data_IF_083254432951
#
_entry.id   IF_083254432951
#
_cell.length_a   1.000
_cell.length_b   1.000
_cell.length_c   1.000
_cell.angle_alpha   90.00
_cell.angle_beta   90.00
_cell.angle_gamma   90.00
#
_symmetry.space_group_name_H-M   'P 1'
#
loop_
_entity.id
_entity.type
_entity.pdbx_description
1 polymer ?
#
# COMPACT_ATOMS: atom_id res chain seq x y z
N UNK A 1 -19.99 -24.22 -4.82
CA UNK A 1 -20.26 -23.01 -4.56
C UNK A 1 -18.79 -22.60 -3.74
N UNK A 2 -18.10 -23.75 -2.83
CA UNK A 2 -17.00 -23.36 -2.24
C UNK A 2 -15.74 -23.44 -2.90
N UNK A 3 -15.80 -24.53 -3.85
CA UNK A 3 -14.57 -24.87 -5.04
C UNK A 3 -14.12 -24.13 -5.92
N UNK A 4 -15.29 -23.55 -6.18
CA UNK A 4 -15.85 -22.74 -7.31
C UNK A 4 -15.14 -21.14 -6.54
N UNK A 5 -15.42 -20.96 -5.57
CA UNK A 5 -14.31 -19.57 -5.02
C UNK A 5 -13.31 -19.94 -4.76
N UNK A 6 -12.53 -20.80 -4.52
CA UNK A 6 -11.29 -21.38 -4.17
C UNK A 6 -10.49 -21.05 -5.49
N UNK A 7 -11.12 -21.33 -6.49
CA UNK A 7 -10.07 -21.54 -7.81
C UNK A 7 -10.09 -20.05 -8.16
N UNK A 8 -11.61 -19.43 -8.40
CA UNK A 8 -11.43 -17.97 -9.07
C UNK A 8 -10.71 -16.85 -8.38
N UNK A 9 -11.04 -16.92 -6.91
CA UNK A 9 -10.61 -16.25 -5.47
C UNK A 9 -9.09 -16.40 -5.87
N UNK A 10 -8.84 -17.41 -5.43
CA UNK A 10 -7.18 -18.36 -5.43
C UNK A 10 -6.48 -18.74 -6.27
N UNK A 11 -6.68 -18.73 -7.33
CA UNK A 11 -6.32 -18.62 -9.06
C UNK A 11 -6.31 -17.96 -10.40
N UNK A 12 -7.33 -17.75 -10.12
CA UNK A 12 -7.48 -16.87 -11.66
C UNK A 12 -7.39 -15.08 -11.48
N UNK A 13 -8.00 -14.79 -10.24
CA UNK A 13 -8.01 -13.34 -9.70
C UNK A 13 -6.68 -12.86 -9.15
N UNK A 14 -5.88 -13.96 -8.94
CA UNK A 14 -4.46 -13.25 -8.13
C UNK A 14 -3.75 -13.15 -9.56
N UNK A 15 -3.63 -13.32 -10.63
CA UNK A 15 -3.26 -12.98 -11.95
C UNK A 15 -3.82 -12.32 -12.70
N UNK A 16 -5.36 -11.96 -12.46
CA UNK A 16 -5.87 -10.52 -13.14
C UNK A 16 -5.18 -9.59 -12.43
N UNK A 17 -5.06 -9.63 -11.05
CA UNK A 17 -5.04 -8.72 -10.33
C UNK A 17 -3.66 -8.15 -10.26
N UNK A 18 -2.54 -9.26 -10.98
CA UNK A 18 -0.88 -8.47 -10.97
C UNK A 18 -0.76 -8.05 -12.28
N UNK A 19 -1.75 -8.44 -13.75
CA UNK A 19 -1.93 -8.13 -14.46
C UNK A 19 -2.35 -6.46 -14.35
N UNK A 20 -3.45 -6.22 -13.83
CA UNK A 20 -4.04 -4.60 -13.73
C UNK A 20 -3.36 -3.69 -12.84
N UNK A 21 -2.89 -4.55 -11.50
CA UNK A 21 -1.92 -3.49 -10.83
C UNK A 21 -0.51 -3.05 -12.01
N UNK A 22 0.46 -4.52 -12.38
CA UNK A 22 1.52 -4.14 -13.15
C UNK A 22 1.49 -3.13 -14.40
N UNK A 23 0.65 -3.30 -15.45
CA UNK A 23 -0.33 -2.47 -16.56
C UNK A 23 -0.16 -0.97 -15.74
N UNK A 24 -0.89 -0.91 -14.70
CA UNK A 24 -1.55 0.29 -14.55
C UNK A 24 -0.42 1.17 -13.89
N UNK A 25 0.56 0.59 -12.77
CA UNK A 25 1.91 0.78 -12.26
C UNK A 25 3.01 1.23 -13.68
N UNK A 26 2.85 0.81 -14.68
CA UNK A 26 3.95 0.32 -15.63
C UNK A 26 3.14 2.11 -16.67
N UNK A 27 2.13 2.30 -16.73
CA UNK A 27 1.43 3.27 -17.74
C UNK A 27 1.65 4.32 -16.59
N UNK A 28 0.86 4.85 -15.48
CA UNK A 28 1.15 5.65 -14.54
C UNK A 28 2.89 6.40 -14.32
N UNK A 29 3.82 5.07 -14.05
CA UNK A 29 4.82 5.62 -14.26
C UNK A 29 5.87 6.21 -15.65
N UNK A 30 5.26 5.69 -16.85
CA UNK A 30 5.73 6.29 -18.23
C UNK A 30 4.95 8.14 -18.40
N UNK A 31 3.48 7.83 -17.82
CA UNK A 31 3.15 9.03 -18.03
C UNK A 31 3.57 10.11 -17.02
N UNK A 32 3.89 9.59 -15.23
CA UNK A 32 4.61 10.75 -15.19
C UNK A 32 6.38 10.92 -15.44
N UNK A 33 6.94 10.25 -16.08
CA UNK A 33 8.14 10.24 -16.66
C UNK A 33 7.92 11.46 -17.81
N UNK A 34 7.23 11.12 -18.92
CA UNK A 34 7.17 11.64 -20.05
C UNK A 34 6.26 13.15 -19.96
N UNK A 35 5.10 13.12 -18.85
CA UNK A 35 4.29 14.36 -19.42
C UNK A 35 5.38 15.73 -18.03
N UNK A 36 5.12 16.70 -18.62
CA UNK A 36 5.81 18.02 -18.03
C UNK A 36 4.38 18.32 -16.89
N UNK A 37 4.71 18.22 -15.45
CA UNK A 37 3.40 18.74 -14.39
C UNK A 37 4.04 20.01 -13.74
N UNK A 38 3.63 21.16 -13.76
CA UNK A 38 3.83 22.06 -12.91
C UNK A 38 4.72 22.22 -11.49
N UNK A 39 5.39 22.03 -10.82
CA UNK A 39 6.17 21.05 -9.35
C UNK A 39 5.61 22.44 -8.47
N UNK A 40 4.15 22.18 -8.29
CA UNK A 40 3.98 23.62 -7.47
C UNK A 40 4.59 23.77 -5.67
N UNK A 41 5.32 22.51 -5.90
CA UNK A 41 6.22 22.27 -4.59
C UNK A 41 7.30 21.85 -4.51
N UNK A 42 8.00 22.55 -5.42
CA UNK A 42 9.80 22.36 -5.67
C UNK A 42 10.11 22.32 -4.46
N UNK A 43 10.80 21.29 -4.18
CA UNK A 43 11.42 21.29 -2.84
C UNK A 43 13.00 21.79 -3.08
N UNK A 44 13.37 22.90 -2.71
CA UNK A 44 14.42 23.55 -2.81
C UNK A 44 15.60 23.44 -1.70
N UNK A 45 16.71 23.35 -1.25
CA UNK A 45 17.24 22.64 -2.66
C UNK A 45 17.45 21.26 -3.39
N UNK A 46 17.60 21.39 -4.62
CA UNK A 46 17.15 20.39 -5.54
C UNK A 46 18.45 18.73 -4.82
N UNK A 47 17.93 17.86 -4.49
CA UNK A 47 19.14 17.34 -4.16
C UNK A 47 20.04 16.46 -5.42
N UNK A 48 21.15 16.45 -5.34
CA UNK A 48 22.11 16.33 -6.31
C UNK A 48 22.13 14.59 -6.31
N UNK A 49 22.03 13.76 -5.25
CA UNK A 49 22.54 12.65 -5.29
C UNK A 49 21.45 11.87 -4.74
N UNK A 50 20.80 10.66 -5.64
CA UNK A 50 19.77 9.66 -5.60
C UNK A 50 19.58 8.84 -4.32
N UNK A 51 20.58 8.35 -3.46
CA UNK A 51 21.11 8.31 -2.00
C UNK A 51 20.10 9.56 -1.22
N UNK A 52 20.32 10.59 -1.08
CA UNK A 52 19.91 11.70 -0.84
C UNK A 52 18.32 11.73 -0.50
N UNK A 53 18.10 11.86 -2.27
CA UNK A 53 16.54 11.73 -2.32
C UNK A 53 16.01 10.55 -1.38
N UNK A 54 16.20 9.31 -1.62
CA UNK A 54 15.60 8.21 -1.15
C UNK A 54 15.90 8.88 0.49
N UNK A 55 16.97 9.14 1.40
CA UNK A 55 16.92 9.30 2.81
C UNK A 55 15.92 10.28 2.68
N UNK A 56 15.54 11.52 2.12
CA UNK A 56 14.88 12.47 2.36
C UNK A 56 13.41 12.12 2.25
N UNK A 57 12.53 11.18 1.19
CA UNK A 57 11.65 10.63 1.29
C UNK A 57 11.03 9.80 2.43
N UNK A 58 12.14 9.04 3.02
CA UNK A 58 12.33 8.11 4.20
C UNK A 58 11.73 8.50 5.19
N UNK A 59 12.49 10.10 5.41
CA UNK A 59 12.74 10.69 6.56
C UNK A 59 11.59 11.46 6.69
N UNK A 60 10.89 12.11 5.36
CA UNK A 60 9.45 12.12 5.44
C UNK A 60 8.39 11.75 5.56
N UNK A 61 8.51 10.22 5.58
CA UNK A 61 7.86 9.41 5.87
C UNK A 61 7.53 9.18 7.57
N UNK A 62 8.73 9.15 8.08
CA UNK A 62 8.63 8.42 9.63
C UNK A 62 8.91 9.54 10.57
N UNK A 63 9.05 11.11 10.19
CA UNK A 63 9.44 11.79 11.21
C UNK A 63 8.17 13.13 11.05
N UNK A 64 7.61 12.73 10.05
CA UNK A 64 6.20 13.99 9.33
C UNK A 64 6.16 15.05 10.03
N UNK A 65 6.83 15.80 9.56
CA UNK A 65 7.73 17.35 10.28
C UNK A 65 6.38 18.44 9.76
N UNK A 66 5.67 17.68 9.09
CA UNK A 66 4.72 18.72 9.11
C UNK A 66 3.08 18.63 9.76
N UNK A 67 2.42 17.27 10.08
CA UNK A 67 1.89 16.73 11.03
C UNK A 67 2.34 17.81 12.29
N UNK A 68 3.99 17.11 12.52
CA UNK A 68 4.32 17.08 14.05
C UNK A 68 4.17 18.42 14.82
N UNK A 69 4.51 19.63 13.85
CA UNK A 69 4.01 20.86 13.95
C UNK A 69 2.74 21.23 14.32
N UNK A 70 1.75 21.12 13.42
CA UNK A 70 0.26 21.73 13.60
C UNK A 70 -0.49 20.73 14.37
N UNK A 71 -0.71 19.28 14.04
CA UNK A 71 -1.51 18.35 14.90
C UNK A 71 -0.74 17.28 15.48
N UNK A 72 -0.95 17.27 16.49
CA UNK A 72 0.00 16.05 17.42
C UNK A 72 -0.88 14.86 16.71
N UNK A 73 -2.51 15.15 17.16
CA UNK A 73 -3.49 13.92 16.60
C UNK A 73 -3.16 13.17 15.30
N UNK A 74 -2.85 14.08 14.34
CA UNK A 74 -2.69 13.62 13.19
C UNK A 74 -1.72 12.88 12.90
N UNK A 75 -0.65 13.56 13.80
CA UNK A 75 0.71 12.84 13.57
C UNK A 75 0.96 11.49 14.22
N UNK A 76 -0.10 11.26 15.23
CA UNK A 76 0.21 9.96 15.54
C UNK A 76 -0.41 8.87 14.93
N UNK A 77 -2.02 9.19 14.02
CA UNK A 77 -2.57 8.29 13.62
C UNK A 77 -2.04 8.17 12.56
N UNK A 78 -1.01 9.06 11.37
CA UNK A 78 -0.47 8.94 10.36
C UNK A 78 0.74 8.23 10.75
N UNK A 79 1.32 7.88 11.54
CA UNK A 79 2.65 7.49 12.09
C UNK A 79 2.07 5.89 12.26
N UNK A 80 0.96 5.51 12.83
CA UNK A 80 0.32 4.75 13.29
C UNK A 80 -0.23 3.64 12.03
N UNK A 81 -0.51 4.75 11.27
CA UNK A 81 -0.91 4.26 9.80
C UNK A 81 0.35 3.39 8.90
N UNK A 82 1.45 4.41 8.72
CA UNK A 82 2.53 3.98 8.03
C UNK A 82 3.36 2.82 8.68
N UNK A 83 3.65 3.04 9.65
CA UNK A 83 4.74 2.19 10.56
C UNK A 83 3.67 0.71 10.28
N UNK A 84 2.71 0.79 10.93
CA UNK A 84 1.62 -0.55 10.68
C UNK A 84 1.89 -1.36 9.23
N UNK A 85 1.04 -0.10 8.01
CA UNK A 85 1.41 -0.95 6.71
C UNK A 85 2.52 -1.04 5.96
N UNK A 86 3.52 -0.94 6.44
CA UNK A 86 5.07 -0.66 6.25
C UNK A 86 5.01 -2.39 7.08
N UNK A 87 5.36 -2.75 8.18
CA UNK A 87 4.86 -3.94 8.74
C UNK A 87 4.20 -4.88 8.59
N UNK A 88 2.97 -4.58 7.96
CA UNK A 88 1.98 -5.87 7.34
C UNK A 88 2.58 -6.04 5.96
N UNK A 89 3.09 -4.89 5.41
CA UNK A 89 3.25 -5.47 3.77
C UNK A 89 4.29 -5.80 4.19
N UNK A 90 5.50 -5.97 4.69
CA UNK A 90 6.92 -6.55 4.89
C UNK A 90 6.86 -7.87 5.47
N UNK A 91 6.05 -7.92 6.38
CA UNK A 91 5.12 -9.63 6.71
C UNK A 91 4.26 -10.70 5.13
N UNK A 92 3.75 -9.69 4.53
CA UNK A 92 3.47 -10.11 3.48
C UNK A 92 4.01 -10.81 2.23
N UNK A 93 5.15 -9.65 2.01
CA UNK A 93 6.10 -9.90 1.09
C UNK A 93 7.38 -11.20 1.56
N UNK A 94 7.00 -11.57 2.85
CA UNK A 94 8.23 -12.50 3.46
C UNK A 94 7.94 -13.99 2.54
N UNK A 95 6.97 -13.72 2.23
CA UNK A 95 6.09 -15.48 1.69
C UNK A 95 6.93 -15.61 0.05
N UNK A 96 7.76 -14.62 -0.48
CA UNK A 96 8.21 -14.67 -1.67
C UNK A 96 9.68 -15.58 -0.88
N UNK A 97 10.20 -15.33 0.03
CA UNK A 97 11.59 -16.13 0.02
C UNK A 97 11.33 -17.15 1.22
N UNK A 98 10.65 -17.00 2.10
CA UNK A 98 10.31 -17.86 3.14
C UNK A 98 8.99 -18.48 3.89
N UNK A 99 8.85 -19.17 4.50
CA UNK A 99 7.51 -19.74 4.75
C UNK A 99 7.09 -19.03 6.53
N UNK A 100 8.23 -18.88 7.22
CA UNK A 100 8.10 -18.36 8.98
C UNK A 100 9.29 -17.63 8.93
N UNK A 101 8.86 -16.77 9.83
CA UNK A 101 9.67 -15.86 10.86
C UNK A 101 9.54 -15.38 11.94
N UNK A 102 10.64 -15.57 13.22
CA UNK A 102 10.03 -15.30 14.60
C UNK A 102 8.93 -14.09 14.76
N UNK A 103 7.95 -14.84 15.88
CA UNK A 103 6.93 -13.64 15.80
C UNK A 103 6.24 -12.72 14.94
N UNK A 104 6.02 -13.68 13.97
CA UNK A 104 5.22 -12.74 12.76
C UNK A 104 3.72 -13.04 12.97
N UNK A 105 3.65 -13.73 13.78
CA UNK A 105 1.81 -12.98 14.41
C UNK A 105 1.56 -12.67 15.41
N UNK A 106 2.51 -12.27 16.08
CA UNK A 106 2.12 -10.81 17.29
C UNK A 106 2.63 -9.73 16.08
N UNK A 107 3.63 -9.62 15.75
CA UNK A 107 3.91 -8.30 15.13
C UNK A 107 2.96 -8.52 13.95
N UNK A 108 2.67 -8.89 13.33
CA UNK A 108 1.64 -8.96 11.81
C UNK A 108 0.25 -8.01 12.53
N UNK A 109 -0.15 -8.77 13.87
CA UNK A 109 -1.16 -8.18 14.26
C UNK A 109 -1.53 -7.08 14.74
N UNK A 110 -0.30 -6.49 15.72
CA UNK A 110 -0.21 -5.17 16.29
C UNK A 110 -0.11 -4.55 14.97
N UNK A 111 1.09 -4.48 14.00
CA UNK A 111 1.00 -3.94 12.84
C UNK A 111 -0.30 -3.93 11.96
N UNK A 112 -1.23 -4.63 11.88
CA UNK A 112 -2.42 -4.84 11.09
C UNK A 112 -3.32 -3.78 12.27
N UNK A 113 -3.45 -3.56 13.53
CA UNK A 113 -3.82 -3.32 14.37
C UNK A 113 -4.00 -1.23 14.34
N UNK A 114 -2.55 -1.50 14.46
CA UNK A 114 -2.18 0.29 14.24
C UNK A 114 -2.61 0.68 13.10
N UNK A 115 -2.11 0.12 11.83
CA UNK A 115 -2.65 0.48 10.35
C UNK A 115 -4.35 0.83 10.17
N UNK A 116 -4.86 -0.09 11.29
CA UNK A 116 -6.91 -0.01 10.74
C UNK A 116 -6.95 1.11 11.43
N UNK A 117 -6.46 1.53 12.85
CA UNK A 117 -6.58 2.60 13.89
C UNK A 117 -6.18 4.11 13.14
N UNK A 118 -5.30 3.58 12.45
CA UNK A 118 -4.63 4.94 11.93
C UNK A 118 -5.28 5.62 10.60
N UNK A 119 -5.92 4.66 9.40
CA UNK A 119 -7.18 4.83 8.47
C UNK A 119 -8.49 4.97 9.12
N UNK A 120 -9.39 4.16 10.00
CA UNK A 120 -10.24 5.05 11.04
C UNK A 120 -9.85 6.31 11.36
N UNK A 121 -8.67 6.51 12.03
CA UNK A 121 -8.69 8.08 12.19
C UNK A 121 -8.99 9.40 11.26
N UNK A 122 -8.42 8.69 10.01
CA UNK A 122 -8.48 9.64 8.75
C UNK A 122 -10.01 9.67 8.56
N UNK A 123 -10.50 9.11 8.60
CA UNK A 123 -11.73 8.59 7.91
C UNK A 123 -12.81 9.58 8.87
N UNK A 124 -12.42 9.58 10.43
CA UNK A 124 -12.91 10.27 11.23
C UNK A 124 -12.53 11.72 10.53
N UNK A 125 -11.38 12.24 10.58
CA UNK A 125 -10.89 13.30 11.03
C UNK A 125 -11.69 13.91 9.58
N UNK A 126 -11.87 13.34 8.36
CA UNK A 126 -12.45 13.83 6.96
C UNK A 126 -13.82 14.30 7.26
N UNK A 127 -14.50 13.53 7.78
CA UNK A 127 -16.21 13.75 7.86
C UNK A 127 -16.15 14.71 9.40
N UNK A 128 -15.45 15.21 9.95
CA UNK A 128 -15.21 16.38 10.76
C UNK A 128 -14.91 17.43 10.14
N UNK A 129 -13.81 17.44 9.09
CA UNK A 129 -13.06 19.06 8.74
C UNK A 129 -13.68 18.87 7.12
N UNK A 130 -14.31 20.21 7.53
CA UNK A 130 -15.25 20.45 5.81
C UNK A 130 -14.67 21.16 5.41
N UNK A 131 -12.93 21.41 5.26
CA UNK A 131 -12.14 21.97 4.65
C UNK A 131 -11.48 20.66 3.04
N UNK A 132 -11.70 20.03 3.98
CA UNK A 132 -11.15 18.49 2.88
C UNK A 132 -11.97 18.20 2.00
N UNK A 133 -11.81 18.96 0.59
CA UNK A 133 -11.97 18.03 -0.37
C UNK A 133 -12.20 16.69 -1.19
N UNK A 134 -13.27 15.93 0.11
CA UNK A 134 -13.27 14.74 0.35
C UNK A 134 -13.94 13.60 -1.54
N UNK A 135 -13.13 13.26 -2.02
CA UNK A 135 -14.09 12.58 -3.51
C UNK A 135 -14.21 11.00 -2.61
N UNK A 136 -15.44 10.49 -2.92
CA UNK A 136 -15.99 9.07 -3.06
C UNK A 136 -14.81 8.30 -3.40
N UNK A 137 -13.93 7.90 -4.15
CA UNK A 137 -12.90 7.81 -4.43
C UNK A 137 -11.44 7.81 -3.30
N UNK A 138 -11.88 8.36 -2.20
CA UNK A 138 -10.81 8.75 -1.19
C UNK A 138 -11.66 8.03 0.34
N UNK A 139 -12.47 7.56 0.02
CA UNK A 139 -13.33 6.57 1.49
C UNK A 139 -13.30 5.59 1.02
N UNK A 140 -14.05 5.22 -0.34
CA UNK A 140 -13.47 3.99 -1.11
C UNK A 140 -12.64 3.35 -0.89
N UNK A 141 -11.07 3.94 -1.14
CA UNK A 141 -9.97 2.83 -0.70
C UNK A 141 -9.79 2.74 0.76
N UNK A 142 -10.00 3.50 1.25
CA UNK A 142 -9.55 3.53 2.81
C UNK A 142 -10.65 2.65 3.71
N UNK A 143 -11.71 2.37 3.16
CA UNK A 143 -12.76 1.63 3.56
C UNK A 143 -12.39 0.25 3.40
N UNK A 144 -12.24 0.09 1.84
CA UNK A 144 -11.39 -1.14 1.76
C UNK A 144 -10.32 -1.46 2.28
N UNK A 145 -8.76 -0.63 2.67
CA UNK A 145 -8.27 -1.01 3.19
C UNK A 145 -8.72 -1.37 4.48
N UNK A 146 -9.06 -0.50 5.29
CA UNK A 146 -9.83 -0.82 6.55
C UNK A 146 -10.50 -1.95 6.97
N UNK A 147 -10.49 -2.83 6.10
CA UNK A 147 -12.05 -4.43 6.14
C UNK A 147 -10.78 -5.23 5.85
N UNK A 148 -9.88 -5.00 4.74
CA UNK A 148 -8.86 -6.01 4.36
C UNK A 148 -7.53 -6.07 5.56
N UNK A 149 -7.52 -5.12 6.06
CA UNK A 149 -6.82 -4.78 7.59
C UNK A 149 -7.13 -5.36 9.10
N UNK A 150 -8.56 -5.42 8.93
CA UNK A 150 -9.27 -6.07 10.23
C UNK A 150 -9.22 -7.94 9.71
N UNK A 151 -9.67 -7.99 8.94
CA UNK A 151 -9.45 -9.52 8.37
C UNK A 151 -8.31 -9.90 8.52
N UNK A 152 -7.23 -9.60 8.24
CA UNK A 152 -5.56 -9.51 7.64
C UNK A 152 -5.57 -9.88 9.43
N UNK A 153 -5.76 -9.36 10.59
CA UNK A 153 -5.75 -9.19 11.64
C UNK A 153 -6.14 -10.28 12.54
N UNK A 154 -7.26 -10.18 11.97
CA UNK A 154 -8.49 -11.37 12.83
C UNK A 154 -7.63 -12.95 12.35
N UNK A 155 -7.59 -13.40 10.93
CA UNK A 155 -6.96 -14.19 10.91
C UNK A 155 -5.59 -15.01 11.65
N UNK A 156 -5.16 -13.93 11.70
CA UNK A 156 -3.54 -13.72 12.44
C UNK A 156 -3.29 -14.46 13.77
N UNK A 157 -4.65 -13.56 14.60
CA UNK A 157 -4.71 -13.56 16.04
C UNK A 157 -4.91 -14.91 16.00
N UNK A 158 -5.55 -15.54 15.43
CA UNK A 158 -6.66 -16.61 15.62
C UNK A 158 -5.91 -17.79 15.30
N UNK A 159 -4.95 -17.68 14.22
CA UNK A 159 -4.03 -18.56 13.63
C UNK A 159 -4.56 -19.04 12.88
N UNK A 160 -5.59 -19.05 11.60
CA UNK A 160 -6.62 -19.93 11.29
C UNK A 160 -5.80 -20.32 9.67
N UNK A 161 -4.81 -20.14 9.74
CA UNK A 161 -4.10 -20.74 8.54
C UNK A 161 -2.81 -20.96 8.68
N UNK A 162 -2.63 -22.33 8.09
CA UNK A 162 -1.04 -22.82 7.94
C UNK A 162 0.13 -21.70 7.01
N UNK A 163 0.66 -21.04 8.14
CA UNK A 163 1.82 -20.23 6.80
C UNK A 163 2.32 -21.33 5.61
N UNK A 164 2.91 -22.31 6.21
CA UNK A 164 3.39 -23.24 5.04
C UNK A 164 2.52 -23.45 4.15
N UNK A 165 1.60 -24.27 4.08
CA UNK A 165 0.45 -24.09 2.84
C UNK A 165 0.30 -22.93 2.19
N UNK A 166 0.34 -21.37 2.92
CA UNK A 166 0.32 -20.12 2.57
C UNK A 166 1.11 -19.79 1.94
N UNK A 167 2.47 -20.52 1.77
CA UNK A 167 3.92 -19.87 1.18
C UNK A 167 4.24 -21.35 0.05
N UNK A 168 2.94 -21.96 0.11
CA UNK A 168 3.34 -23.25 -1.10
C UNK A 168 2.43 -22.56 -2.13
N UNK A 169 1.34 -21.89 -1.87
CA UNK A 169 -0.05 -21.01 -2.51
C UNK A 169 1.12 -19.70 -2.94
N UNK A 170 1.73 -18.87 -2.56
CA UNK A 170 2.40 -17.77 -3.07
C UNK A 170 3.21 -18.85 -3.97
N UNK A 171 4.34 -19.24 -3.83
CA UNK A 171 4.63 -19.97 -4.49
C UNK A 171 4.65 -20.29 -6.05
N UNK A 172 3.63 -21.50 -5.61
CA UNK A 172 2.53 -21.95 -7.18
C UNK A 172 1.75 -20.60 -8.06
N UNK A 173 1.69 -19.44 -7.61
CA UNK A 173 1.57 -18.45 -8.15
C UNK A 173 2.61 -17.61 -9.08
N UNK A 174 3.94 -17.68 -7.97
CA UNK A 174 5.10 -17.19 -8.66
C UNK A 174 5.93 -17.63 -9.77
N UNK A 175 5.41 -19.11 -9.90
CA UNK A 175 5.99 -20.33 -10.50
C UNK A 175 5.39 -20.65 -11.41
N UNK A 176 3.97 -19.99 -11.79
CA UNK A 176 3.39 -20.04 -12.92
C UNK A 176 2.94 -21.96 -12.50
N UNK A 177 2.70 -22.46 -11.58
CA UNK A 177 2.16 -23.93 -11.24
C UNK A 177 1.17 -23.44 -10.54
N UNK A 178 0.05 -22.77 -9.82
CA UNK A 178 -0.91 -22.74 -9.54
C UNK A 178 -1.33 -24.10 -8.63
N UNK A 179 -1.23 -23.95 -7.23
CA UNK A 179 -1.86 -24.68 -5.77
C UNK A 179 -2.61 -24.32 -5.55
N UNK A 180 -4.10 -25.05 -4.60
CA UNK A 180 -5.36 -24.67 -4.04
C UNK A 180 -4.73 -23.62 -2.92
N UNK A 181 -5.68 -22.40 -2.42
CA UNK A 181 -4.66 -21.32 -1.47
C UNK A 181 -5.25 -22.11 -0.11
N UNK A 182 -4.99 -21.89 0.90
CA UNK A 182 -5.81 -22.55 2.15
C UNK A 182 -7.60 -22.20 2.13
N UNK A 183 -7.70 -23.29 2.73
CA UNK A 183 -9.70 -23.22 2.60
C UNK A 183 -10.36 -22.98 3.73
N UNK A 184 -9.81 -21.44 3.61
CA UNK A 184 -10.89 -21.00 4.71
C UNK A 184 -11.79 -20.04 4.09
N UNK A 185 -13.14 -19.67 4.62
CA UNK A 185 -13.81 -18.68 4.24
C UNK A 185 -13.13 -17.25 4.62
N UNK A 186 -12.77 -16.95 6.00
CA UNK A 186 -12.80 -15.58 6.14
C UNK A 186 -10.96 -15.10 5.70
N UNK A 187 -9.75 -16.15 4.97
CA UNK A 187 -8.49 -15.67 4.26
C UNK A 187 -9.57 -15.67 2.82
N UNK A 188 -10.30 -16.33 2.22
CA UNK A 188 -11.01 -15.63 0.83
C UNK A 188 -11.28 -14.49 0.53
N UNK A 189 -12.31 -14.46 2.08
CA UNK A 189 -12.84 -12.85 2.18
C UNK A 189 -11.87 -11.54 1.98
N UNK A 190 -10.54 -11.98 2.92
CA UNK A 190 -9.58 -11.27 2.92
C UNK A 190 -8.72 -10.99 1.76
N UNK A 191 -8.60 -11.72 1.15
CA UNK A 191 -7.99 -12.36 -0.06
C UNK A 191 -8.26 -11.57 -1.06
N UNK A 192 -9.86 -11.60 -1.49
CA UNK A 192 -11.13 -10.60 -2.01
C UNK A 192 -10.66 -9.39 -1.82
N UNK A 193 -10.79 -8.95 -0.85
CA UNK A 193 -10.39 -7.28 -0.51
C UNK A 193 -9.28 -6.85 -1.01
N UNK A 194 -8.26 -7.25 -0.67
CA UNK A 194 -6.96 -7.32 -0.91
C UNK A 194 -6.35 -7.38 -2.02
N UNK A 195 -7.43 -7.97 -2.88
CA UNK A 195 -7.18 -8.19 -4.42
C UNK A 195 -7.90 -7.04 -4.80
N UNK A 196 -9.16 -6.40 -5.06
CA UNK A 196 -9.62 -5.43 -5.11
C UNK A 196 -8.57 -4.28 -5.02
N UNK A 197 -8.33 -4.21 -3.82
CA UNK A 197 -7.72 -2.70 -3.23
C UNK A 197 -6.39 -2.73 -3.86
N UNK A 198 -5.84 -3.63 -4.30
CA UNK A 198 -4.47 -3.93 -5.23
C UNK A 198 -4.77 -3.16 -6.29
N UNK A 199 -5.74 -4.09 -7.12
CA UNK A 199 -6.04 -3.44 -8.89
C UNK A 199 -6.46 -1.76 -8.34
N UNK A 200 -6.93 -1.14 -6.89
CA UNK A 200 -7.55 0.24 -7.08
C UNK A 200 -6.52 0.90 -6.79
N UNK A 201 -5.47 0.69 -5.98
CA UNK A 201 -4.39 1.00 -5.83
C UNK A 201 -3.62 2.61 -6.80
N UNK A 202 -2.90 1.95 -8.29
CA UNK A 202 -2.55 2.31 -9.12
C UNK A 202 -2.80 3.50 -9.33
N UNK A 203 -4.10 3.50 -9.27
CA UNK A 203 -5.25 4.63 -10.15
C UNK A 203 -4.84 6.06 -8.73
N UNK A 204 -5.08 6.27 -7.50
CA UNK A 204 -4.92 6.93 -7.04
C UNK A 204 -4.14 7.21 -6.06
N UNK A 205 -3.54 6.48 -5.27
CA UNK A 205 -2.76 6.54 -3.75
C UNK A 205 -1.44 6.15 -4.07
N UNK A 206 -0.59 5.39 -5.27
CA UNK A 206 0.73 5.29 -5.35
C UNK A 206 1.80 6.36 -6.58
N UNK A 207 0.76 6.89 -6.37
CA UNK A 207 1.15 7.88 -7.48
C UNK A 207 2.22 9.18 -6.67
N UNK A 208 1.88 9.07 -5.30
CA UNK A 208 2.19 10.60 -4.72
C UNK A 208 3.75 10.58 -4.12
N UNK A 209 4.26 8.92 -3.93
CA UNK A 209 6.07 8.95 -3.80
C UNK A 209 6.49 9.08 -4.87
N UNK A 210 6.35 8.24 -5.86
CA UNK A 210 6.66 8.45 -7.18
C UNK A 210 6.55 9.81 -7.61
N UNK A 211 5.54 10.76 -7.62
CA UNK A 211 5.42 12.04 -8.20
C UNK A 211 6.37 13.02 -7.50
N UNK A 212 7.06 12.53 -5.56
CA UNK A 212 7.90 13.10 -5.67
C UNK A 212 9.05 13.11 -5.76
N UNK A 213 9.38 11.83 -5.76
CA UNK A 213 10.97 11.62 -6.59
C UNK A 213 11.22 11.55 -7.99
N UNK A 214 10.32 11.95 -8.92
CA UNK A 214 9.85 12.80 -10.20
C UNK A 214 10.12 14.46 -10.18
N UNK A 215 9.54 14.99 -9.29
CA UNK A 215 9.39 16.38 -8.82
C UNK A 215 10.50 16.85 -8.52
N UNK A 216 11.67 16.16 -7.85
CA UNK A 216 12.83 16.54 -7.34
C UNK A 216 13.94 16.03 -8.19
N UNK A 217 13.82 15.65 -9.82
CA UNK A 217 14.45 14.95 -10.39
C UNK A 217 13.77 16.26 -11.77
N UNK A 218 13.11 16.65 -11.36
CA UNK A 218 12.68 17.59 -12.95
C UNK A 218 13.43 19.10 -12.54
N UNK A 219 14.55 19.41 -11.45
CA UNK A 219 15.41 20.35 -11.45
C UNK A 219 16.37 20.72 -12.12
N UNK A 220 16.52 18.94 -12.96
CA UNK A 220 17.82 18.85 -13.81
C UNK A 220 17.67 18.52 -15.11
N UNK A 221 16.08 19.02 -15.27
CA UNK A 221 15.38 18.84 -16.70
C UNK A 221 15.32 20.36 -17.73
N UNK A 222 16.57 20.42 -18.30
CA UNK A 222 16.12 21.60 -19.43
C UNK A 222 14.90 21.77 -20.31
N UNK A 223 14.56 20.91 -20.23
CA UNK A 223 12.59 21.27 -20.93
C UNK A 223 11.82 21.55 -20.61
N UNK A 224 11.95 21.97 -18.74
CA UNK A 224 10.89 22.62 -17.87
C UNK A 224 11.21 24.17 -17.59
N UNK A 225 13.25 24.20 -17.66
CA UNK A 225 13.00 25.96 -17.87
C UNK A 225 12.24 26.42 -19.22
N UNK A 226 10.61 27.48 -18.95
CA UNK A 226 10.61 27.93 -20.03
C UNK A 226 11.61 28.97 -20.10
N UNK A 227 12.24 28.59 -21.33
CA UNK A 227 13.19 30.10 -21.77
C UNK A 227 12.61 31.25 -21.85
N UNK A 228 13.07 32.03 -21.02
CA UNK A 228 12.42 33.74 -20.96
C UNK A 228 13.20 34.55 -22.16
#
# INVERSE_FOLDING_TARGET
MYEYSLFIIGIMMPYLTLIVFGVALIYNFFKWMFLPRPVMWAIFPAKENIVSIFLTIAKRIFSLPGPMKFDKLIFTLAWMFHIGLIVSLSLHAKYILLPHLPFEYEMGSIAGLLAAIGSFGFIIRRYYDKRAESYFADYFALILLIVTLLLGTYIRILKLIDPTQLWSWVQGILSLSPTLPPTNTLFLIHLFFAQIYMMYLPFKTLIHPIAIFYGQKVILDKRHLVEE
#
